data_IF_195426543071
#
_entry.id   IF_195426543071
#
_cell.length_a   1.000
_cell.length_b   1.000
_cell.length_c   1.000
_cell.angle_alpha   90.00
_cell.angle_beta   90.00
_cell.angle_gamma   90.00
#
_symmetry.space_group_name_H-M   'P 1'
#
loop_
_entity.id
_entity.type
_entity.pdbx_description
1 polymer ?
#
# COMPACT_ATOMS: atom_id res chain seq x y z
N UNK A 1 -10.84 12.22 -15.48
CA UNK A 1 -9.61 11.39 -15.98
C UNK A 1 -8.79 11.17 -14.87
N UNK A 2 -8.69 9.63 -13.78
CA UNK A 2 -8.18 9.43 -12.36
C UNK A 2 -6.44 9.61 -12.78
N UNK A 3 -5.56 10.40 -11.79
CA UNK A 3 -4.70 10.21 -11.47
C UNK A 3 -3.99 8.73 -11.49
N UNK A 4 -2.70 8.16 -11.81
CA UNK A 4 -2.73 6.73 -11.23
C UNK A 4 -2.36 7.05 -9.43
N UNK A 5 -3.18 6.32 -8.74
CA UNK A 5 -3.33 6.30 -7.25
C UNK A 5 -3.32 4.65 -6.69
N UNK A 6 -1.94 4.84 -5.46
CA UNK A 6 -2.03 3.25 -5.09
C UNK A 6 -2.91 3.80 -3.66
N UNK A 7 -3.60 2.94 -3.17
CA UNK A 7 -4.29 3.06 -1.80
C UNK A 7 -3.91 2.24 -0.84
N UNK A 8 -3.06 2.08 -0.15
CA UNK A 8 -2.61 1.31 1.19
C UNK A 8 -3.48 1.37 2.12
N UNK A 9 -3.70 0.05 2.57
CA UNK A 9 -4.37 -0.29 4.03
C UNK A 9 -3.29 0.40 5.26
N UNK A 10 -3.82 1.10 5.90
CA UNK A 10 -3.30 1.31 6.83
C UNK A 10 -3.48 0.39 8.22
N UNK A 11 -4.43 -0.62 8.23
CA UNK A 11 -5.03 -1.59 9.08
C UNK A 11 -4.79 -2.73 9.00
N UNK A 12 -3.49 -2.93 8.07
CA UNK A 12 -3.38 -4.39 8.21
C UNK A 12 -1.82 -4.79 9.12
N UNK A 13 -2.30 -5.77 9.76
CA UNK A 13 -1.31 -6.59 10.85
C UNK A 13 -1.31 -7.79 10.44
N UNK A 14 0.13 -7.94 10.09
CA UNK A 14 0.48 -9.43 9.52
C UNK A 14 0.66 -10.54 10.92
N UNK A 15 1.41 -9.92 12.23
CA UNK A 15 2.24 -10.46 13.09
C UNK A 15 1.17 -11.03 13.93
N UNK A 16 0.85 -12.27 13.89
CA UNK A 16 0.44 -12.79 15.47
C UNK A 16 0.94 -11.97 16.67
N UNK A 17 2.15 -11.96 16.90
CA UNK A 17 2.63 -11.05 17.95
C UNK A 17 3.13 -9.57 17.90
N UNK A 18 1.55 -9.35 16.93
CA UNK A 18 1.57 -7.46 17.24
C UNK A 18 0.95 -6.87 18.34
N UNK A 19 2.72 -6.50 19.50
CA UNK A 19 3.07 -6.10 20.13
C UNK A 19 1.90 -4.56 20.22
N UNK A 20 1.05 -4.28 21.13
CA UNK A 20 -0.05 -2.67 20.80
C UNK A 20 1.21 -1.44 20.52
N UNK A 21 2.09 -1.96 21.26
CA UNK A 21 2.93 -0.20 21.00
C UNK A 21 4.10 -0.58 19.63
N UNK A 22 3.41 -1.50 18.56
CA UNK A 22 3.98 -1.35 17.46
C UNK A 22 3.07 -0.53 16.43
N UNK A 23 3.49 -0.14 15.63
CA UNK A 23 3.11 0.55 14.16
C UNK A 23 2.08 -0.87 13.59
N UNK A 24 1.13 -0.70 12.80
CA UNK A 24 0.26 -2.20 12.14
C UNK A 24 1.02 -1.92 10.56
N UNK A 25 1.94 -2.85 10.18
CA UNK A 25 2.65 -3.41 8.83
C UNK A 25 1.93 -2.21 7.80
N UNK A 26 0.64 -2.48 7.87
CA UNK A 26 0.15 -1.21 6.99
C UNK A 26 0.73 -0.04 6.59
N UNK A 27 0.72 0.61 8.03
CA UNK A 27 1.31 1.89 7.98
C UNK A 27 2.68 1.95 7.98
N UNK A 28 3.74 1.08 8.38
CA UNK A 28 5.22 0.79 8.32
C UNK A 28 5.15 1.13 6.72
N UNK A 29 4.32 0.36 5.96
CA UNK A 29 4.32 0.08 4.30
C UNK A 29 4.50 1.64 3.59
N UNK A 30 2.97 2.21 4.27
CA UNK A 30 2.91 3.44 3.95
C UNK A 30 3.73 4.73 3.95
N UNK A 31 4.53 3.83 5.13
CA UNK A 31 5.81 5.84 5.57
C UNK A 31 6.52 5.39 4.66
N UNK A 32 7.12 4.29 4.75
CA UNK A 32 8.07 3.46 3.35
C UNK A 32 7.77 4.38 2.02
N UNK A 33 6.63 3.68 1.18
CA UNK A 33 6.44 4.69 0.27
C UNK A 33 6.79 5.41 0.36
N UNK A 34 5.80 6.75 1.62
CA UNK A 34 5.60 7.84 1.50
C UNK A 34 7.18 8.73 1.39
N UNK A 35 8.10 8.17 2.55
CA UNK A 35 9.38 8.47 2.34
C UNK A 35 10.28 8.30 1.07
N UNK A 36 9.68 7.13 -0.24
CA UNK A 36 10.41 6.93 -1.14
C UNK A 36 10.14 7.60 -2.34
N UNK A 37 8.59 8.10 -1.88
CA UNK A 37 7.96 8.99 -3.43
C UNK A 37 8.41 10.23 -3.87
N UNK A 38 9.50 10.26 -4.71
CA UNK A 38 9.73 11.15 -5.42
C UNK A 38 9.29 12.02 -6.56
N UNK A 39 7.77 11.35 -7.22
CA UNK A 39 7.30 11.42 -8.39
C UNK A 39 5.41 12.47 -7.44
N UNK A 40 5.62 13.24 -8.54
CA UNK A 40 3.63 13.73 -8.25
C UNK A 40 2.89 13.15 -9.26
N UNK A 41 3.40 12.16 -10.33
CA UNK A 41 2.73 11.21 -10.80
C UNK A 41 1.78 10.61 -10.38
N UNK A 42 1.97 9.91 -9.27
CA UNK A 42 1.48 8.79 -8.20
C UNK A 42 1.02 9.49 -7.17
N UNK A 43 -0.06 9.30 -6.83
CA UNK A 43 -0.99 9.61 -5.37
C UNK A 43 -0.73 8.44 -4.58
N UNK A 44 -0.18 8.79 -3.70
CA UNK A 44 -0.66 7.60 -2.54
C UNK A 44 -1.90 8.08 -1.36
N UNK A 45 -2.40 7.43 -1.29
CA UNK A 45 -3.95 6.75 -0.68
C UNK A 45 -3.74 6.49 0.93
N UNK A 46 -4.10 7.24 1.84
CA UNK A 46 -4.20 6.09 3.01
C UNK A 46 -5.45 5.35 3.17
N UNK A 47 -5.78 4.33 2.92
CA UNK A 47 -7.17 3.61 3.01
C UNK A 47 -7.38 3.15 4.13
N UNK A 48 -8.38 2.69 4.81
CA UNK A 48 -9.05 1.74 5.83
C UNK A 48 -9.18 0.10 5.44
N UNK A 49 -9.69 -0.90 6.46
CA UNK A 49 -9.28 -2.40 6.04
C UNK A 49 -10.44 -2.74 4.71
N UNK A 50 -8.95 -2.81 3.64
CA UNK A 50 -9.28 -3.52 2.46
C UNK A 50 -10.00 -5.07 2.57
N UNK A 51 -10.00 -5.64 3.70
CA UNK A 51 -11.29 -7.22 3.92
C UNK A 51 -10.15 -8.63 3.35
N UNK A 52 -8.58 -7.71 3.24
CA UNK A 52 -7.80 -8.88 2.27
C UNK A 52 -6.83 -8.93 3.57
N UNK A 53 -6.70 -8.81 4.41
CA UNK A 53 -5.04 -9.16 5.22
C UNK A 53 -4.92 -10.27 5.76
N UNK A 54 -5.34 -11.27 5.47
CA UNK A 54 -5.35 -12.67 5.79
C UNK A 54 -3.69 -13.20 5.60
N UNK A 55 -3.14 -12.49 4.71
CA UNK A 55 -1.47 -12.80 4.31
C UNK A 55 -0.47 -12.14 4.95
N UNK A 56 -0.81 -10.26 4.59
CA UNK A 56 0.04 -9.35 5.07
C UNK A 56 -0.48 -8.12 4.08
N UNK A 57 0.10 -6.99 4.45
CA UNK A 57 -0.31 -5.77 3.89
C UNK A 57 -1.34 -6.26 2.44
N UNK A 58 -2.04 -4.96 2.46
CA UNK A 58 -3.16 -5.20 0.92
C UNK A 58 -2.77 -3.80 0.43
N UNK A 59 -2.66 -3.65 -0.69
CA UNK A 59 -2.74 -2.47 -1.59
C UNK A 59 -3.69 -2.19 -3.04
N UNK A 60 -4.30 -1.33 -2.94
CA UNK A 60 -4.80 -1.00 -4.63
C UNK A 60 -4.39 0.05 -5.49
N UNK A 61 -4.45 -0.13 -6.73
CA UNK A 61 -3.97 0.75 -7.80
C UNK A 61 -4.89 0.70 -8.62
N UNK A 62 -5.40 2.23 -8.72
CA UNK A 62 -6.24 2.15 -9.95
C UNK A 62 -5.77 3.62 -10.57
N UNK A 63 -5.59 3.69 -11.90
CA UNK A 63 -5.17 4.26 -13.34
C UNK A 63 -6.61 4.46 -14.34
N UNK A 64 -6.30 5.71 -14.86
CA UNK A 64 -6.98 5.68 -16.24
C UNK A 64 -6.72 4.81 -16.94
N UNK A 65 -8.24 4.21 -17.55
CA UNK A 65 -7.68 2.94 -18.80
C UNK A 65 -7.23 1.93 -18.38
N UNK A 66 -7.01 1.57 -17.08
CA UNK A 66 -6.25 0.88 -16.80
C UNK A 66 -7.86 -0.36 -15.15
N UNK A 67 -7.58 -1.58 -15.43
CA UNK A 67 -8.52 -2.53 -14.27
C UNK A 67 -7.67 -1.79 -12.81
N UNK A 68 -8.31 -1.76 -11.64
CA UNK A 68 -7.78 -1.72 -10.34
C UNK A 68 -7.21 -2.55 -10.20
N UNK A 69 -5.85 -2.78 -9.77
CA UNK A 69 -5.51 -4.45 -9.08
C UNK A 69 -5.51 -4.11 -7.48
N UNK A 70 -6.33 -5.36 -7.03
CA UNK A 70 -5.56 -5.45 -5.92
C UNK A 70 -4.75 -6.03 -5.92
N UNK A 71 -3.43 -6.13 -5.11
CA UNK A 71 -1.78 -6.57 -4.45
C UNK A 71 -2.25 -6.93 -3.00
N UNK A 72 -2.70 -8.34 -2.54
CA UNK A 72 -2.70 -9.51 -1.60
C UNK A 72 -1.53 -9.63 -1.33
N UNK A 73 -0.81 -9.70 0.42
CA UNK A 73 0.48 -10.61 0.96
C UNK A 73 1.71 -9.59 -0.04
N UNK A 74 1.20 -8.57 0.30
CA UNK A 74 2.07 -7.82 0.54
C UNK A 74 2.82 -7.19 1.74
N UNK A 75 4.23 -7.79 1.81
CA UNK A 75 5.44 -7.34 2.97
C UNK A 75 5.83 -5.84 2.78
N UNK A 76 5.82 -5.76 4.12
CA UNK A 76 6.32 -4.06 4.81
C UNK A 76 7.30 -3.38 3.80
N UNK A 77 8.48 -4.58 3.37
CA UNK A 77 9.21 -3.29 2.69
C UNK A 77 9.85 -3.83 1.29
N UNK A 78 8.25 -4.00 0.43
CA UNK A 78 8.20 -3.58 -0.90
C UNK A 78 7.47 -2.37 -1.45
N UNK A 79 8.14 -1.43 -0.94
CA UNK A 79 7.60 0.01 -1.00
C UNK A 79 8.24 0.39 -1.98
N UNK A 80 9.32 0.03 -2.74
CA UNK A 80 10.30 0.38 -4.16
C UNK A 80 9.34 -0.79 -5.16
N UNK A 81 9.38 -1.66 -5.12
CA UNK A 81 8.34 -2.51 -5.81
C UNK A 81 6.96 -2.17 -6.78
N UNK A 82 6.35 -1.21 -4.83
CA UNK A 82 4.88 -0.79 -5.49
C UNK A 82 5.26 0.41 -6.31
N UNK A 83 5.94 1.46 -6.29
CA UNK A 83 6.27 2.70 -6.86
C UNK A 83 7.11 2.42 -8.57
N UNK A 84 7.75 1.48 -8.32
CA UNK A 84 8.05 0.90 -9.77
C UNK A 84 6.90 0.66 -10.73
N UNK A 85 5.73 -0.04 -10.06
CA UNK A 85 4.45 -0.14 -10.74
C UNK A 85 3.59 0.57 -11.08
N UNK A 86 3.90 1.48 -10.20
CA UNK A 86 2.77 3.00 -9.99
C UNK A 86 3.47 4.09 -11.27
N UNK A 87 4.55 4.14 -11.26
CA UNK A 87 5.32 5.02 -12.39
C UNK A 87 5.08 4.30 -13.94
N UNK A 88 4.56 3.01 -14.13
CA UNK A 88 4.19 2.57 -15.54
C UNK A 88 2.76 2.49 -15.90
#
# INVERSE_FOLDING_TARGET
>A
MTEPTLFICQSCCCSEEHLDDQPADGKVLLEQVKAQLQSDALKVQPVGCLWDCYRACVVAFSAANKPTYLFSAIASNYADALLEFGDR
#
